data_IF_679487871284
#
_entry.id   IF_679487871284
#
_cell.length_a   1.000
_cell.length_b   1.000
_cell.length_c   1.000
_cell.angle_alpha   90.00
_cell.angle_beta   90.00
_cell.angle_gamma   90.00
#
_symmetry.space_group_name_H-M   'P 1'
#
loop_
_entity.id
_entity.type
_entity.pdbx_description
1 polymer ?
#
# COMPACT_ATOMS: atom_id res chain seq x y z
N UNK A 1 -21.89 86.59 -32.16
CA UNK A 1 -20.45 87.01 -32.99
C UNK A 1 -19.67 85.58 -32.22
N UNK A 2 -19.62 84.75 -33.26
CA UNK A 2 -18.45 83.53 -32.44
C UNK A 2 -17.25 84.26 -32.82
N UNK A 3 -16.07 84.37 -31.93
CA UNK A 3 -14.65 84.93 -32.19
C UNK A 3 -14.00 83.56 -32.74
N UNK A 4 -13.76 83.59 -34.03
CA UNK A 4 -12.74 82.49 -34.82
C UNK A 4 -11.39 82.50 -34.06
N UNK A 5 -11.16 81.07 -32.85
CA UNK A 5 -10.05 81.16 -32.49
C UNK A 5 -9.13 80.85 -33.56
N UNK A 6 -7.92 80.90 -33.11
CA UNK A 6 -6.24 80.58 -33.78
C UNK A 6 -6.19 79.26 -33.99
N UNK A 7 -6.26 79.31 -34.69
CA UNK A 7 -6.05 77.53 -35.39
C UNK A 7 -4.45 77.43 -35.78
N UNK A 8 -4.20 76.37 -34.34
CA UNK A 8 -2.35 76.06 -34.34
C UNK A 8 -2.00 75.00 -34.95
N UNK A 9 -1.16 75.28 -35.86
CA UNK A 9 -0.51 73.73 -36.98
C UNK A 9 0.66 73.61 -36.47
N UNK A 10 1.00 72.57 -36.12
CA UNK A 10 2.72 72.20 -35.82
C UNK A 10 3.09 70.78 -37.01
N UNK A 11 3.78 71.48 -37.52
CA UNK A 11 4.17 70.43 -38.63
C UNK A 11 5.07 69.17 -37.90
N UNK A 12 4.86 67.92 -38.10
CA UNK A 12 5.49 66.64 -37.46
C UNK A 12 6.72 66.39 -38.17
N UNK A 13 6.64 65.99 -39.69
CA UNK A 13 7.50 65.24 -40.48
C UNK A 13 6.67 65.31 -41.78
N UNK A 14 7.56 65.31 -42.49
CA UNK A 14 7.33 65.10 -44.08
C UNK A 14 7.90 63.99 -45.14
N UNK A 15 7.50 63.13 -45.00
CA UNK A 15 8.29 61.72 -46.19
C UNK A 15 7.70 61.58 -47.66
N UNK A 16 8.52 61.07 -48.54
CA UNK A 16 7.68 60.80 -49.82
C UNK A 16 6.21 60.40 -50.37
N UNK A 17 5.93 59.33 -48.99
CA UNK A 17 4.64 58.70 -48.73
C UNK A 17 3.19 59.93 -48.52
N UNK A 18 3.92 61.07 -47.67
CA UNK A 18 3.22 61.59 -47.28
C UNK A 18 3.92 62.99 -46.22
N UNK A 19 2.33 63.73 -45.23
CA UNK A 19 2.71 64.76 -44.40
C UNK A 19 1.69 64.21 -42.99
N UNK A 20 2.40 64.46 -41.91
CA UNK A 20 1.80 64.48 -40.59
C UNK A 20 2.45 65.92 -40.14
N UNK A 21 1.04 66.47 -39.42
CA UNK A 21 0.89 67.86 -38.50
C UNK A 21 -0.50 67.63 -36.93
N UNK A 22 0.42 68.01 -36.37
CA UNK A 22 -0.85 68.32 -35.10
C UNK A 22 -1.60 69.52 -34.99
N UNK A 23 -2.74 69.53 -35.17
CA UNK A 23 -3.68 70.70 -35.15
C UNK A 23 -4.34 70.97 -34.19
N UNK A 24 -4.39 72.04 -33.11
CA UNK A 24 -4.32 72.51 -31.80
C UNK A 24 -5.80 73.43 -32.40
N UNK A 25 -7.02 72.67 -31.90
CA UNK A 25 -7.71 74.03 -32.23
C UNK A 25 -8.69 74.31 -30.89
N UNK A 26 -8.08 74.08 -29.65
CA UNK A 26 -8.27 75.62 -28.61
C UNK A 26 -6.86 74.61 -27.75
N UNK A 27 -5.76 75.33 -27.20
CA UNK A 27 -4.62 74.98 -26.22
C UNK A 27 -5.24 74.51 -25.10
N UNK A 28 -4.85 73.87 -24.60
CA UNK A 28 -4.95 72.84 -23.15
C UNK A 28 -4.38 73.92 -22.01
N UNK A 29 -5.96 74.97 -21.46
CA UNK A 29 -5.55 75.70 -20.26
C UNK A 29 -5.45 75.02 -19.26
N UNK A 30 -5.89 73.82 -18.85
CA UNK A 30 -5.48 72.77 -17.87
C UNK A 30 -4.31 71.82 -17.93
N UNK A 31 -3.51 72.35 -17.88
CA UNK A 31 -2.01 71.39 -17.58
C UNK A 31 -2.08 69.92 -16.61
N UNK A 32 -3.53 69.09 -17.29
CA UNK A 32 -3.66 67.59 -16.67
C UNK A 32 -2.86 66.82 -17.79
N UNK A 33 -1.37 66.63 -17.08
CA UNK A 33 -0.53 65.86 -17.30
C UNK A 33 -1.23 64.41 -17.56
N UNK A 34 -1.61 63.65 -18.43
CA UNK A 34 -1.75 62.37 -18.46
C UNK A 34 -1.02 61.63 -17.20
N UNK A 35 -2.16 60.62 -16.27
CA UNK A 35 -1.29 59.77 -15.45
C UNK A 35 -1.07 59.15 -15.82
N UNK A 36 0.58 58.68 -15.34
CA UNK A 36 1.94 58.18 -15.91
C UNK A 36 1.68 56.54 -16.14
N UNK A 37 1.66 55.96 -17.05
CA UNK A 37 0.95 54.71 -17.78
C UNK A 37 1.29 53.46 -16.31
N UNK A 38 0.73 52.71 -15.59
CA UNK A 38 0.42 51.88 -14.83
C UNK A 38 1.74 51.76 -14.85
N UNK A 39 2.57 51.31 -13.84
CA UNK A 39 3.99 50.61 -14.03
C UNK A 39 4.16 48.86 -14.70
N UNK A 40 4.66 49.34 -15.61
CA UNK A 40 5.16 47.77 -16.80
C UNK A 40 5.26 46.51 -15.49
N UNK A 41 4.18 46.27 -15.76
CA UNK A 41 4.76 44.91 -15.09
C UNK A 41 5.54 44.46 -15.43
N UNK A 42 7.00 44.49 -14.85
CA UNK A 42 8.05 43.74 -14.97
C UNK A 42 7.94 42.27 -15.88
N UNK A 43 8.51 42.37 -16.69
CA UNK A 43 7.94 41.17 -17.87
C UNK A 43 8.88 40.25 -17.30
N UNK A 44 8.17 38.64 -17.22
CA UNK A 44 8.73 37.57 -16.50
C UNK A 44 9.60 37.39 -17.31
N UNK A 45 11.14 36.72 -16.49
CA UNK A 45 12.13 36.21 -17.80
C UNK A 45 11.07 34.46 -18.00
N UNK A 46 12.50 34.81 -18.91
CA UNK A 46 12.13 33.30 -19.82
C UNK A 46 12.79 31.90 -18.79
N UNK A 47 13.83 32.19 -17.35
CA UNK A 47 13.34 31.15 -16.20
C UNK A 47 12.06 31.31 -15.47
N UNK A 48 11.91 32.20 -15.14
CA UNK A 48 10.64 32.48 -14.34
C UNK A 48 9.72 31.30 -15.19
N UNK A 49 9.79 31.49 -16.10
CA UNK A 49 8.31 30.80 -16.57
C UNK A 49 8.85 29.36 -17.41
N UNK A 50 10.34 29.13 -17.38
CA UNK A 50 10.43 27.57 -17.35
C UNK A 50 10.15 26.95 -16.59
N UNK A 51 10.23 27.77 -14.67
CA UNK A 51 10.81 27.30 -13.60
C UNK A 51 9.37 27.05 -13.17
N UNK A 52 8.01 27.82 -13.64
CA UNK A 52 6.64 27.53 -13.15
C UNK A 52 5.94 26.26 -14.03
N UNK A 53 6.66 26.13 -14.76
CA UNK A 53 6.43 25.24 -16.03
C UNK A 53 6.71 23.55 -15.25
N UNK A 54 7.62 24.11 -14.64
CA UNK A 54 8.24 22.70 -14.18
C UNK A 54 8.07 22.14 -12.69
N UNK A 55 7.72 23.10 -12.40
CA UNK A 55 6.70 23.27 -10.98
C UNK A 55 5.51 22.70 -11.06
N UNK A 56 5.02 22.88 -11.89
CA UNK A 56 3.47 22.22 -12.39
C UNK A 56 3.64 21.05 -13.04
N UNK A 57 4.89 20.62 -13.71
CA UNK A 57 4.84 19.23 -14.09
C UNK A 57 4.76 18.26 -13.22
N UNK A 58 6.24 18.73 -11.78
CA UNK A 58 6.37 18.20 -10.87
C UNK A 58 5.44 18.03 -9.91
N UNK A 59 4.05 19.02 -9.53
CA UNK A 59 3.27 18.57 -8.90
C UNK A 59 2.35 17.76 -10.33
N UNK A 60 2.33 17.49 -10.93
CA UNK A 60 1.70 15.91 -11.94
C UNK A 60 1.57 15.08 -11.86
N UNK A 61 3.60 14.64 -11.76
CA UNK A 61 4.02 13.60 -11.58
C UNK A 61 4.34 13.31 -10.09
N UNK A 62 4.61 13.47 -8.99
CA UNK A 62 3.92 13.54 -7.89
C UNK A 62 2.68 13.08 -7.46
N UNK A 63 2.09 13.51 -7.62
CA UNK A 63 0.30 12.85 -7.84
C UNK A 63 0.30 11.56 -8.51
N UNK A 64 0.98 11.65 -9.64
CA UNK A 64 0.83 10.32 -10.55
C UNK A 64 1.35 9.74 -9.39
N UNK A 65 2.72 9.73 -8.91
CA UNK A 65 3.31 8.63 -8.56
C UNK A 65 2.56 8.14 -6.88
N UNK A 66 2.22 9.54 -6.36
CA UNK A 66 0.96 8.62 -4.99
C UNK A 66 0.03 8.25 -5.31
N UNK A 67 -0.89 8.31 -6.49
CA UNK A 67 -1.96 7.14 -6.83
C UNK A 67 -1.20 6.14 -7.07
N UNK A 68 -0.42 5.38 -7.81
CA UNK A 68 0.44 4.48 -8.14
C UNK A 68 1.20 3.56 -6.59
N UNK A 69 1.60 4.58 -6.05
CA UNK A 69 1.89 3.89 -4.93
C UNK A 69 0.76 3.55 -3.81
N UNK A 70 -0.44 3.93 -3.95
CA UNK A 70 -1.75 3.54 -3.31
C UNK A 70 -2.57 2.33 -4.33
N UNK A 71 -2.32 2.52 -5.85
CA UNK A 71 -2.34 1.34 -6.29
C UNK A 71 -1.49 -0.07 -6.18
N UNK A 72 -0.33 0.11 -5.70
CA UNK A 72 0.71 -0.83 -5.51
C UNK A 72 0.39 -1.64 -4.01
N UNK A 73 -0.06 -0.71 -3.54
CA UNK A 73 -0.25 -0.83 -1.78
C UNK A 73 -1.95 -2.37 -2.11
N UNK A 74 -2.28 -1.55 -2.66
CA UNK A 74 -3.69 -2.29 -2.75
C UNK A 74 -3.57 -3.96 -3.77
N UNK A 75 -2.92 -3.85 -4.21
CA UNK A 75 -2.42 -5.37 -4.89
C UNK A 75 -1.54 -5.97 -4.16
N UNK A 76 -0.65 -5.16 -3.32
CA UNK A 76 -0.28 -5.92 -2.42
C UNK A 76 -0.66 -6.74 -1.06
N UNK A 77 -2.10 -6.29 -0.80
CA UNK A 77 -3.04 -6.60 0.39
C UNK A 77 -3.81 -7.43 -0.57
N UNK A 78 -4.21 -7.11 -2.14
CA UNK A 78 -4.93 -8.36 -2.42
C UNK A 78 -4.22 -9.87 -2.20
N UNK A 79 -2.64 -10.02 -2.41
CA UNK A 79 -1.38 -10.85 -2.79
C UNK A 79 -2.09 -11.41 -1.65
N UNK A 80 -1.37 -10.76 -0.27
CA UNK A 80 -1.41 -11.31 1.39
C UNK A 80 -2.86 -12.08 1.22
N UNK A 81 -3.89 -11.33 0.83
CA UNK A 81 -5.25 -12.15 1.72
C UNK A 81 -5.47 -13.46 1.20
N UNK A 82 -4.52 -13.28 -0.17
CA UNK A 82 -4.45 -14.91 -0.72
C UNK A 82 -4.06 -15.62 -0.81
N UNK A 83 -2.39 -15.26 0.07
CA UNK A 83 -1.89 -16.14 0.44
C UNK A 83 -2.05 -16.53 2.21
N UNK A 84 -2.82 -15.45 2.76
CA UNK A 84 -3.26 -15.91 4.07
C UNK A 84 -4.20 -17.17 4.05
N UNK A 85 -5.30 -17.01 3.16
CA UNK A 85 -6.29 -18.00 3.16
C UNK A 85 -5.83 -19.28 2.55
N UNK A 86 -4.76 -18.94 1.71
CA UNK A 86 -4.25 -20.47 1.60
C UNK A 86 -3.37 -20.92 2.53
N UNK A 87 -2.59 -20.50 3.47
CA UNK A 87 -2.25 -20.80 4.59
C UNK A 87 -2.47 -21.13 5.51
N UNK A 88 -4.33 -20.53 5.60
CA UNK A 88 -4.66 -20.92 7.12
C UNK A 88 -5.58 -22.62 6.33
N UNK A 89 -5.75 -22.49 5.03
CA UNK A 89 -6.70 -24.07 4.62
C UNK A 89 -5.33 -25.00 4.77
N UNK A 90 -4.09 -24.72 4.33
CA UNK A 90 -3.17 -26.25 4.75
C UNK A 90 -2.90 -26.08 5.80
N UNK A 91 -2.84 -24.99 6.90
CA UNK A 91 -2.99 -25.64 8.34
C UNK A 91 -3.75 -26.19 9.08
N UNK A 92 -4.88 -26.36 8.20
CA UNK A 92 -6.15 -26.98 8.82
C UNK A 92 -6.09 -28.28 8.61
N UNK A 93 -5.42 -28.22 7.36
CA UNK A 93 -5.67 -30.06 7.13
C UNK A 93 -4.01 -30.42 7.56
N UNK A 94 -3.21 -29.89 7.87
CA UNK A 94 -1.83 -30.46 8.96
C UNK A 94 -2.49 -30.42 10.12
N UNK A 95 -3.26 -29.64 10.82
CA UNK A 95 -3.40 -29.70 12.11
C UNK A 95 -4.68 -31.14 11.91
N UNK A 96 -5.19 -31.34 11.15
CA UNK A 96 -5.97 -32.17 11.14
C UNK A 96 -5.56 -33.75 10.98
N UNK A 97 -4.52 -33.86 10.17
CA UNK A 97 -3.80 -34.81 10.21
C UNK A 97 -2.71 -35.36 11.24
N UNK A 98 -2.02 -34.17 12.31
CA UNK A 98 -1.49 -34.48 13.15
C UNK A 98 -2.53 -35.17 14.25
N UNK A 99 -3.26 -34.07 14.42
CA UNK A 99 -4.48 -35.24 15.38
C UNK A 99 -4.61 -36.34 14.67
N UNK A 100 -4.92 -36.96 13.84
CA UNK A 100 -5.44 -38.15 13.55
C UNK A 100 -4.64 -38.88 13.71
N UNK A 101 -3.01 -38.56 13.22
CA UNK A 101 -1.62 -39.52 13.30
C UNK A 101 -1.82 -39.90 15.02
N UNK A 102 -2.11 -38.97 15.93
CA UNK A 102 -1.76 -39.15 16.92
C UNK A 102 -3.14 -39.98 17.54
N UNK A 103 -4.06 -39.81 17.26
CA UNK A 103 -5.05 -40.66 17.90
C UNK A 103 -5.06 -41.99 17.37
N UNK A 104 -4.46 -42.53 16.44
CA UNK A 104 -3.92 -44.01 15.98
C UNK A 104 -2.72 -44.38 16.51
N UNK A 105 -1.32 -43.67 16.62
CA UNK A 105 -0.52 -44.48 17.71
C UNK A 105 -1.12 -44.39 18.98
N UNK A 106 -1.87 -43.51 19.81
CA UNK A 106 -2.51 -43.89 20.98
C UNK A 106 -3.38 -44.79 20.90
N UNK A 107 -4.42 -45.06 20.44
CA UNK A 107 -5.13 -46.65 19.90
C UNK A 107 -4.15 -47.39 19.93
N UNK A 108 -3.18 -47.64 19.41
CA UNK A 108 -2.28 -48.59 19.11
C UNK A 108 -1.65 -49.23 20.20
N UNK A 109 -0.55 -47.78 20.99
CA UNK A 109 -0.59 -48.36 22.14
C UNK A 109 -1.49 -49.11 23.28
N UNK A 110 -2.49 -48.38 23.38
CA UNK A 110 -3.77 -48.75 24.25
C UNK A 110 -3.69 -49.95 23.92
N UNK A 111 -4.08 -50.55 22.58
CA UNK A 111 -4.06 -52.09 22.42
C UNK A 111 -3.18 -52.85 22.45
N UNK A 112 -1.44 -52.67 22.12
CA UNK A 112 -0.22 -53.19 22.64
C UNK A 112 -0.48 -53.51 24.35
N UNK A 113 -0.91 -52.24 25.11
CA UNK A 113 -0.72 -52.27 26.38
C UNK A 113 -2.50 -53.16 27.08
N UNK A 114 -3.33 -53.39 26.79
CA UNK A 114 -4.04 -54.29 26.74
C UNK A 114 -3.90 -55.64 27.01
N UNK A 115 -3.13 -56.17 25.71
CA UNK A 115 -2.99 -57.39 24.93
C UNK A 115 -1.54 -58.05 25.90
N UNK A 116 -0.66 -56.98 26.14
CA UNK A 116 0.67 -57.25 27.41
C UNK A 116 0.02 -57.53 28.73
N UNK A 117 -0.67 -57.14 28.95
CA UNK A 117 -1.42 -56.76 30.34
C UNK A 117 -2.42 -58.55 30.74
N UNK A 118 -2.94 -58.73 29.38
CA UNK A 118 -3.81 -60.26 29.59
C UNK A 118 -2.58 -61.14 29.47
N UNK A 119 -1.43 -61.22 28.49
CA UNK A 119 -0.73 -62.10 28.11
C UNK A 119 0.30 -62.21 29.50
N UNK A 120 0.60 -60.82 30.40
CA UNK A 120 1.07 -60.79 32.04
C UNK A 120 0.28 -61.75 32.66
N UNK A 121 -1.21 -61.74 32.85
CA UNK A 121 -2.16 -62.17 33.58
C UNK A 121 -2.26 -64.21 33.62
N UNK A 122 -1.93 -64.21 31.92
CA UNK A 122 -1.71 -65.67 31.86
C UNK A 122 -0.44 -66.25 32.04
N UNK A 123 0.75 -65.80 31.97
CA UNK A 123 1.83 -66.01 31.92
C UNK A 123 1.92 -66.33 34.05
N UNK A 124 1.44 -65.66 34.79
CA UNK A 124 1.51 -65.71 35.90
C UNK A 124 0.57 -66.99 36.66
N UNK A 125 -1.02 -66.85 36.23
CA UNK A 125 -1.79 -68.50 36.07
C UNK A 125 -0.63 -69.67 35.65
N UNK A 126 -0.09 -69.79 34.66
CA UNK A 126 0.81 -70.43 34.65
C UNK A 126 1.87 -71.03 35.34
N UNK A 127 2.66 -70.51 35.97
CA UNK A 127 3.57 -69.83 37.33
C UNK A 127 3.09 -70.40 38.17
N UNK A 128 1.68 -70.48 38.69
CA UNK A 128 0.97 -70.98 39.37
C UNK A 128 0.95 -72.23 39.84
N UNK A 129 0.29 -72.59 38.52
CA UNK A 129 0.37 -73.87 38.04
C UNK A 129 1.15 -74.86 38.44
N UNK A 130 2.65 -74.51 37.77
CA UNK A 130 3.57 -74.87 38.01
C UNK A 130 4.05 -74.85 39.49
N UNK A 131 4.05 -73.95 40.02
CA UNK A 131 4.52 -73.94 41.69
C UNK A 131 3.48 -75.04 42.11
N UNK A 132 1.85 -75.05 41.91
CA UNK A 132 0.92 -76.26 42.77
C UNK A 132 1.60 -77.60 42.40
N UNK A 133 2.13 -77.52 40.70
CA UNK A 133 2.81 -78.80 40.46
C UNK A 133 3.93 -79.43 41.69
N UNK A 134 4.76 -78.48 41.79
CA UNK A 134 6.06 -79.21 42.14
C UNK A 134 5.76 -78.73 43.88
N UNK A 135 4.66 -77.96 44.37
CA UNK A 135 4.39 -78.39 45.71
C UNK A 135 3.79 -79.68 46.08
N UNK A 136 2.80 -80.53 44.92
CA UNK A 136 2.38 -81.53 44.91
C UNK A 136 3.28 -82.44 45.08
N UNK A 137 4.62 -82.45 44.50
CA UNK A 137 5.54 -83.64 44.22
C UNK A 137 6.34 -83.86 45.49
N UNK A 138 6.74 -82.21 46.23
CA UNK A 138 7.69 -82.23 46.94
C UNK A 138 6.91 -81.93 48.69
N UNK A 139 5.57 -82.62 49.14
CA UNK A 139 4.87 -82.69 50.14
C UNK A 139 5.57 -83.96 50.29
N UNK A 140 5.86 -84.45 51.36
CA UNK A 140 6.72 -85.68 51.96
C UNK A 140 4.77 -87.12 51.69
N UNK A 141 4.79 -88.01 51.56
CA UNK A 141 3.50 -88.85 51.67
C UNK A 141 3.51 -88.92 53.05
N UNK A 142 3.00 -88.06 53.89
CA UNK A 142 2.34 -88.38 55.25
C UNK A 142 1.56 -89.17 55.13
N UNK A 143 2.27 -90.75 55.46
CA UNK A 143 1.79 -91.94 56.92
C UNK A 143 0.10 -91.83 56.35
N UNK A 144 -0.48 -92.69 56.49
CA UNK A 144 -1.42 -93.44 56.89
C UNK A 144 -1.83 -93.17 58.60
#
# INVERSE_FOLDING_TARGET
>A
MATSGDILVKELDKRASGQAFEVILAPDTKGEIPLPPPKEKKEMSLEEIQKKLEAAEERRKSHEAEVLKHLAEKREHEKEVQKKAMEENNNFSKTAEEKLNQKMEANKENRTARMAALNEKFKEKDKKLEEVRKARETKPEGEN
#
